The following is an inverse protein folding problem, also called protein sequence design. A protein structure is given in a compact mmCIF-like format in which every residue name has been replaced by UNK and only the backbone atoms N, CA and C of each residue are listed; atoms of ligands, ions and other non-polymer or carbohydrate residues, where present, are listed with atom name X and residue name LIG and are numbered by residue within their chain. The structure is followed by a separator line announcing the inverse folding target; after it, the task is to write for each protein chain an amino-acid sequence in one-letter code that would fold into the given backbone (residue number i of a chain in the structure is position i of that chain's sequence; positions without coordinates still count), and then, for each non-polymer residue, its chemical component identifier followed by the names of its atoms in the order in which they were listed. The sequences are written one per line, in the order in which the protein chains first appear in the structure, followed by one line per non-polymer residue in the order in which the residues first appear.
data_IF_296269191280
#
_entry.id   IF_296269191280
#
_cell.length_a   1.000
_cell.length_b   1.000
_cell.length_c   1.000
_cell.angle_alpha   90.00
_cell.angle_beta   90.00
_cell.angle_gamma   90.00
#
_symmetry.space_group_name_H-M   'P 1'
#
loop_
_entity.id
_entity.type
_entity.pdbx_description
1 polymer ?
#
# COMPACT_ATOMS: atom_id res chain seq x y z
N UNK A 1 33.26 12.37 -21.58
CA UNK A 1 33.27 10.72 -21.89
C UNK A 1 33.33 9.75 -20.57
N UNK A 2 33.73 10.18 -19.46
CA UNK A 2 34.08 9.39 -18.02
C UNK A 2 32.56 9.66 -17.48
N UNK A 3 31.61 10.78 -17.57
CA UNK A 3 30.26 10.81 -17.13
C UNK A 3 29.13 9.86 -17.67
N UNK A 4 29.52 9.56 -18.89
CA UNK A 4 28.21 9.18 -19.44
C UNK A 4 28.12 7.57 -19.69
N UNK A 5 29.72 6.95 -19.08
CA UNK A 5 29.75 5.40 -18.91
C UNK A 5 29.79 5.57 -17.75
N UNK A 6 30.02 6.07 -16.93
CA UNK A 6 29.43 5.67 -15.56
C UNK A 6 27.40 5.72 -15.74
N UNK A 7 27.03 7.11 -16.09
CA UNK A 7 25.13 6.71 -15.86
C UNK A 7 24.98 5.38 -16.44
N UNK A 8 25.15 5.18 -17.67
CA UNK A 8 25.17 3.97 -18.79
C UNK A 8 25.03 2.97 -17.60
N UNK A 9 26.50 2.52 -16.70
CA UNK A 9 26.19 1.48 -15.89
C UNK A 9 25.63 1.37 -14.96
N UNK A 10 25.33 2.90 -14.46
CA UNK A 10 23.96 2.92 -13.44
C UNK A 10 22.84 2.54 -13.59
N UNK A 11 22.37 2.78 -14.80
CA UNK A 11 21.37 2.65 -15.55
C UNK A 11 21.14 0.80 -15.87
N UNK A 12 21.79 0.26 -16.43
CA UNK A 12 22.09 -1.51 -16.54
C UNK A 12 22.23 -2.13 -15.24
N UNK A 13 22.65 -1.26 -14.01
CA UNK A 13 22.54 -2.07 -13.19
C UNK A 13 21.35 -1.71 -12.49
N UNK A 14 20.69 -1.06 -12.45
CA UNK A 14 19.52 -0.84 -11.80
C UNK A 14 18.74 -1.23 -12.66
N UNK A 15 18.38 -1.47 -14.22
CA UNK A 15 17.76 -2.39 -14.79
C UNK A 15 17.68 -3.83 -14.43
N UNK A 16 18.92 -4.70 -14.44
CA UNK A 16 19.20 -5.97 -14.04
C UNK A 16 18.26 -6.01 -12.32
N UNK A 17 18.82 -4.82 -11.18
CA UNK A 17 18.37 -4.73 -10.10
C UNK A 17 16.63 -5.33 -10.12
N UNK A 18 15.89 -4.12 -10.98
CA UNK A 18 14.70 -4.53 -11.52
C UNK A 18 13.72 -5.87 -11.64
N UNK A 19 14.92 -6.69 -12.76
CA UNK A 19 14.76 -7.78 -13.34
C UNK A 19 14.84 -8.65 -12.06
N UNK A 20 15.79 -8.92 -11.23
CA UNK A 20 15.76 -9.74 -10.62
C UNK A 20 14.40 -10.12 -8.80
N UNK A 21 14.33 -8.50 -8.87
CA UNK A 21 13.70 -7.92 -7.68
C UNK A 21 11.99 -8.45 -8.25
N UNK A 22 11.59 -8.45 -9.47
CA UNK A 22 10.72 -9.12 -9.69
C UNK A 22 10.24 -10.40 -10.07
N UNK A 23 11.85 -11.06 -10.19
CA UNK A 23 11.81 -12.59 -9.75
C UNK A 23 11.21 -13.08 -8.69
N UNK A 24 11.47 -12.31 -7.40
CA UNK A 24 11.58 -12.19 -6.09
C UNK A 24 10.42 -11.89 -5.42
N UNK A 25 9.99 -11.01 -6.22
CA UNK A 25 8.21 -10.79 -6.07
C UNK A 25 7.31 -12.24 -6.28
N UNK A 26 7.58 -12.47 -7.80
CA UNK A 26 6.91 -13.77 -8.34
C UNK A 26 6.97 -14.89 -7.63
N UNK A 27 8.55 -15.45 -7.15
CA UNK A 27 8.71 -16.62 -6.01
C UNK A 27 8.27 -16.16 -5.13
N UNK A 28 8.17 -15.21 -4.55
CA UNK A 28 7.84 -15.30 -2.95
C UNK A 28 5.70 -15.03 -3.03
N UNK A 29 5.13 -14.22 -3.76
CA UNK A 29 3.55 -13.78 -4.16
C UNK A 29 2.73 -15.07 -5.33
N UNK A 30 3.47 -15.46 -5.71
CA UNK A 30 3.09 -15.80 -7.41
C UNK A 30 3.08 -15.07 -8.74
N UNK A 31 2.85 -15.74 -9.71
CA UNK A 31 2.93 -14.23 -11.08
C UNK A 31 1.75 -13.80 -11.03
N UNK A 32 0.69 -13.89 -10.13
CA UNK A 32 -0.55 -13.17 -9.88
C UNK A 32 -0.42 -11.60 -8.88
N UNK A 33 0.88 -11.51 -8.55
CA UNK A 33 0.77 -10.54 -8.11
C UNK A 33 1.11 -9.08 -8.66
N UNK A 34 0.03 -8.27 -7.74
CA UNK A 34 -0.61 -7.07 -7.86
C UNK A 34 0.13 -6.54 -8.60
N UNK A 35 0.63 -5.61 -9.86
CA UNK A 35 1.14 -4.30 -9.78
C UNK A 35 2.61 -4.98 -9.94
N UNK A 36 3.22 -5.96 -9.92
CA UNK A 36 4.63 -6.60 -10.19
C UNK A 36 5.37 -6.21 -11.64
N UNK A 37 4.20 -5.91 -12.81
CA UNK A 37 4.82 -5.78 -14.00
C UNK A 37 5.57 -4.25 -13.86
N UNK A 38 5.16 -3.49 -12.89
CA UNK A 38 5.99 -2.45 -12.95
C UNK A 38 7.49 -2.47 -12.98
N UNK A 39 7.85 -3.36 -12.19
CA UNK A 39 9.35 -3.64 -12.14
C UNK A 39 9.93 -3.89 -13.53
N UNK A 40 9.14 -4.67 -14.75
CA UNK A 40 9.58 -4.81 -15.74
C UNK A 40 10.12 -3.66 -16.16
N UNK A 41 8.81 -3.03 -16.75
CA UNK A 41 8.58 -1.57 -16.91
C UNK A 41 9.76 -0.59 -16.73
N UNK A 42 9.95 -0.60 -15.58
CA UNK A 42 11.04 0.03 -15.35
C UNK A 42 12.50 -0.19 -15.44
N UNK A 43 12.63 -2.05 -15.52
CA UNK A 43 13.83 -2.14 -16.13
C UNK A 43 13.87 -1.82 -17.34
N UNK A 44 12.65 -2.22 -19.01
CA UNK A 44 12.84 -1.93 -20.17
C UNK A 44 13.15 -0.67 -20.27
N UNK A 45 12.64 0.38 -19.25
CA UNK A 45 13.29 1.96 -19.82
C UNK A 45 13.95 2.36 -19.63
N UNK A 46 14.70 1.42 -18.37
CA UNK A 46 16.32 1.60 -17.44
C UNK A 46 17.22 0.99 -18.94
N UNK A 47 17.10 -0.28 -19.02
CA UNK A 47 18.03 -0.44 -20.44
C UNK A 47 17.95 0.19 -21.74
N UNK A 48 17.05 0.64 -21.85
CA UNK A 48 16.66 1.72 -23.23
C UNK A 48 17.46 2.41 -23.27
N UNK A 49 17.51 3.66 -21.76
CA UNK A 49 18.12 4.58 -21.81
C UNK A 49 19.97 4.32 -21.95
N UNK A 50 20.09 3.44 -21.39
CA UNK A 50 21.63 2.76 -21.63
C UNK A 50 21.88 2.52 -22.59
N UNK A 51 20.98 1.70 -23.98
CA UNK A 51 21.24 1.39 -24.68
C UNK A 51 21.19 2.41 -25.86
N UNK A 52 20.11 3.79 -26.03
CA UNK A 52 20.55 4.88 -26.17
C UNK A 52 21.15 5.64 -26.31
N UNK A 53 22.58 5.32 -25.15
CA UNK A 53 23.54 6.51 -24.51
C UNK A 53 24.71 6.31 -25.30
N UNK A 54 24.56 4.21 -26.06
CA UNK A 54 25.98 3.63 -26.25
C UNK A 54 25.59 4.02 -27.61
N UNK A 55 24.29 3.85 -28.04
CA UNK A 55 23.99 4.42 -29.41
C UNK A 55 24.30 5.39 -30.06
N UNK A 56 24.07 7.01 -29.10
CA UNK A 56 24.36 8.22 -29.35
C UNK A 56 25.84 8.42 -29.12
N UNK A 57 26.99 7.85 -28.27
CA UNK A 57 28.34 7.81 -28.23
C UNK A 57 28.99 7.30 -29.39
N UNK A 58 28.26 6.09 -30.21
CA UNK A 58 29.06 5.68 -31.54
C UNK A 58 28.78 6.71 -32.66
N UNK A 59 27.40 7.26 -32.52
CA UNK A 59 26.39 7.81 -33.76
C UNK A 59 26.25 9.03 -34.26
N UNK A 60 26.42 9.97 -32.42
CA UNK A 60 26.25 11.65 -32.52
C UNK A 60 25.35 11.90 -33.04
N UNK A 61 24.12 10.92 -32.78
CA UNK A 61 22.81 12.01 -33.20
C UNK A 61 21.78 12.56 -32.14
N UNK A 62 21.99 14.13 -32.52
CA UNK A 62 21.49 15.10 -31.93
C UNK A 62 20.00 14.80 -31.81
N UNK A 63 19.32 13.84 -32.08
CA UNK A 63 17.58 14.03 -31.82
C UNK A 63 17.99 12.75 -31.11
N UNK A 64 18.96 12.05 -31.07
CA UNK A 64 18.77 11.03 -29.69
C UNK A 64 19.21 11.44 -28.43
N UNK A 65 19.95 12.45 -28.21
CA UNK A 65 20.78 12.66 -27.14
C UNK A 65 19.93 14.28 -26.58
N UNK A 66 19.23 14.39 -27.71
CA UNK A 66 17.52 15.08 -26.98
C UNK A 66 16.48 14.55 -26.24
N UNK A 67 16.12 12.88 -26.82
CA UNK A 67 15.02 12.27 -25.98
C UNK A 67 16.09 11.63 -25.25
N UNK A 68 17.67 11.68 -24.96
CA UNK A 68 17.65 10.86 -23.24
C UNK A 68 17.45 12.14 -22.77
N UNK A 69 18.12 13.69 -22.44
CA UNK A 69 17.68 14.47 -21.98
C UNK A 69 16.18 14.79 -21.93
N UNK A 70 15.62 14.23 -22.63
CA UNK A 70 13.65 14.64 -21.89
C UNK A 70 13.64 13.42 -20.85
N UNK A 71 14.04 12.35 -22.08
CA UNK A 71 13.92 10.80 -20.42
C UNK A 71 14.43 11.00 -19.28
N UNK A 72 15.74 11.76 -19.02
CA UNK A 72 16.51 11.91 -17.84
C UNK A 72 15.59 12.49 -16.84
N UNK A 73 15.07 14.44 -17.42
CA UNK A 73 14.28 14.83 -16.83
C UNK A 73 13.34 14.35 -15.95
N UNK A 74 12.31 13.90 -17.36
CA UNK A 74 11.26 12.89 -16.38
C UNK A 74 11.38 11.86 -15.62
N UNK A 75 12.68 11.75 -15.71
CA UNK A 75 12.87 10.47 -14.47
C UNK A 75 13.25 11.13 -13.25
N UNK A 76 14.17 12.83 -13.30
CA UNK A 76 14.33 13.13 -11.98
C UNK A 76 13.03 13.55 -11.62
N UNK A 77 11.99 13.81 -12.07
CA UNK A 77 10.58 14.21 -11.71
C UNK A 77 9.90 13.04 -11.34
N UNK A 78 10.05 11.93 -11.78
CA UNK A 78 9.47 10.86 -11.42
C UNK A 78 10.09 10.21 -9.84
N UNK A 79 10.87 10.02 -9.46
CA UNK A 79 11.86 10.31 -8.83
C UNK A 79 11.86 11.69 -7.53
N UNK A 80 11.62 12.67 -7.74
CA UNK A 80 11.07 13.67 -7.13
C UNK A 80 9.48 13.19 -6.59
N UNK A 81 8.65 12.83 -7.45
CA UNK A 81 7.29 12.47 -6.82
C UNK A 81 7.17 11.21 -6.27
N UNK A 82 8.00 10.92 -6.68
CA UNK A 82 8.28 8.58 -5.38
C UNK A 82 8.41 9.06 -3.95
N UNK A 83 9.35 10.30 -4.40
CA UNK A 83 10.26 10.73 -2.82
C UNK A 83 8.87 11.40 -1.88
N UNK A 84 8.58 12.17 -2.57
CA UNK A 84 7.43 13.33 -1.84
C UNK A 84 6.48 12.34 -1.10
N UNK A 85 5.99 11.56 -2.35
CA UNK A 85 4.92 10.46 -1.69
C UNK A 85 4.99 9.78 -1.14
N UNK A 86 6.29 9.15 -1.04
CA UNK A 86 6.83 7.78 -0.28
C UNK A 86 7.35 8.34 1.26
N UNK A 87 7.76 9.97 1.11
CA UNK A 87 8.05 10.78 2.63
C UNK A 87 6.62 10.16 3.26
N UNK A 88 5.77 10.58 2.54
CA UNK A 88 4.11 10.70 3.50
C UNK A 88 3.88 9.27 4.06
N UNK A 89 4.23 8.37 3.20
CA UNK A 89 3.99 6.97 3.24
C UNK A 89 4.71 5.99 4.41
N UNK A 90 6.22 6.78 4.27
CA UNK A 90 6.88 6.33 5.26
C UNK A 90 6.30 6.96 7.12
N UNK A 91 6.30 8.34 6.95
CA UNK A 91 5.64 9.10 8.39
C UNK A 91 4.53 8.28 8.63
N UNK A 92 3.08 7.73 7.83
CA UNK A 92 2.07 6.88 8.16
C UNK A 92 2.67 5.63 9.05
N UNK A 93 3.62 4.59 8.24
CA UNK A 93 4.31 3.85 8.66
C UNK A 93 4.93 3.55 10.13
N UNK A 94 5.48 4.76 10.79
CA UNK A 94 6.04 5.09 11.28
C UNK A 94 5.38 5.10 12.73
N UNK A 95 3.65 5.51 12.50
CA UNK A 95 2.76 6.15 13.68
C UNK A 95 2.83 5.11 14.70
N UNK A 96 2.67 5.20 15.86
CA UNK A 96 2.70 5.07 17.23
C UNK A 96 0.99 4.60 17.60
N UNK A 97 0.64 3.23 17.71
CA UNK A 97 -0.60 3.06 18.04
C UNK A 97 -0.92 3.97 19.01
N UNK A 98 -2.42 5.04 19.20
CA UNK A 98 -2.99 5.25 20.33
C UNK A 98 -3.03 4.34 20.74
N UNK A 99 -3.28 4.09 22.55
CA UNK A 99 -4.06 3.44 23.13
C UNK A 99 -5.47 3.99 23.97
N UNK A 100 -5.87 2.80 24.54
CA UNK A 100 -7.70 3.13 24.73
C UNK A 100 -8.61 3.90 23.99
N UNK A 101 -8.18 3.66 22.54
CA UNK A 101 -9.01 4.75 21.36
C UNK A 101 -10.70 3.76 21.99
N UNK A 102 -11.76 4.52 21.70
CA UNK A 102 -13.18 3.51 21.71
C UNK A 102 -13.17 3.29 20.59
N UNK A 103 -12.65 3.07 19.20
CA UNK A 103 -12.94 2.62 18.13
C UNK A 103 -12.07 2.12 17.29
N UNK A 104 -11.67 1.19 16.71
CA UNK A 104 -10.91 0.61 15.83
C UNK A 104 -11.46 -0.36 14.36
N UNK A 105 -11.14 0.74 13.53
CA UNK A 105 -12.19 0.31 11.80
C UNK A 105 -10.57 -0.37 11.52
N UNK A 106 -10.99 -1.94 11.37
CA UNK A 106 -9.81 -3.01 11.18
C UNK A 106 -10.56 -3.10 9.32
N UNK A 107 -9.57 -2.79 8.64
CA UNK A 107 -9.79 -2.84 7.22
C UNK A 107 -9.28 -4.49 6.43
N UNK A 108 -10.27 -4.91 6.00
CA UNK A 108 -9.77 -5.75 4.76
C UNK A 108 -8.76 -5.50 4.32
N UNK A 109 -8.57 -7.13 3.93
CA UNK A 109 -7.19 -7.75 2.81
C UNK A 109 -7.81 -8.78 1.86
N UNK A 110 -7.22 -9.46 0.84
CA UNK A 110 -7.69 -10.18 0.27
C UNK A 110 -8.07 -11.78 0.94
N UNK A 111 -9.03 -12.39 0.62
CA UNK A 111 -9.21 -13.67 1.43
C UNK A 111 -8.75 -15.23 0.12
N UNK A 112 -8.34 -16.06 0.37
CA UNK A 112 -8.44 -17.05 -0.82
C UNK A 112 -9.10 -18.48 -0.46
N UNK A 113 -9.84 -18.53 -1.27
CA UNK A 113 -11.58 -19.45 -0.45
C UNK A 113 -11.95 -18.40 1.11
N UNK A 114 -11.76 -19.78 1.90
CA UNK A 114 -12.25 -19.42 3.45
C UNK A 114 -10.83 -19.29 4.19
N UNK A 115 -9.44 -18.86 3.81
CA UNK A 115 -7.99 -18.64 4.38
C UNK A 115 -8.02 -17.31 4.24
N UNK A 116 -7.38 -16.75 5.32
CA UNK A 116 -7.07 -15.09 5.44
C UNK A 116 -6.05 -14.91 4.89
N UNK A 117 -5.62 -13.85 3.85
CA UNK A 117 -4.11 -14.03 3.15
C UNK A 117 -3.16 -13.69 4.41
N UNK A 118 -1.51 -13.59 3.74
CA UNK A 118 -0.07 -13.47 4.50
C UNK A 118 -1.12 -12.29 5.40
N UNK A 119 -1.00 -10.88 4.30
CA UNK A 119 -1.14 -9.74 4.65
C UNK A 119 -2.11 -9.56 5.80
N UNK A 120 -3.47 -9.82 5.48
CA UNK A 120 -4.81 -10.07 6.19
C UNK A 120 -4.28 -10.51 7.79
N UNK A 121 -3.62 -12.07 8.01
CA UNK A 121 -3.24 -12.44 8.89
C UNK A 121 -2.17 -11.44 9.91
N UNK A 122 -1.21 -10.67 9.11
CA UNK A 122 -0.47 -9.89 10.25
C UNK A 122 -1.39 -8.58 10.68
N UNK A 123 -1.90 -8.18 9.82
CA UNK A 123 -3.58 -7.29 10.57
C UNK A 123 -4.09 -7.79 11.86
N UNK A 124 -4.37 -9.11 11.90
CA UNK A 124 -5.93 -9.91 12.50
C UNK A 124 -4.79 -9.87 13.57
N UNK A 125 -3.54 -10.38 13.43
CA UNK A 125 -2.98 -10.21 14.82
C UNK A 125 -2.33 -9.12 15.86
N UNK A 126 -2.03 -8.03 14.59
CA UNK A 126 -1.94 -6.92 15.04
C UNK A 126 -2.90 -6.07 16.10
N UNK A 127 -4.55 -6.60 15.49
CA UNK A 127 -5.86 -6.36 15.73
C UNK A 127 -6.17 -6.84 17.56
N UNK A 128 -5.60 -8.30 17.71
CA UNK A 128 -5.62 -9.20 18.48
C UNK A 128 -4.85 -8.84 19.78
N UNK A 129 -3.40 -8.60 19.85
CA UNK A 129 -2.58 -7.88 20.38
C UNK A 129 -2.99 -6.39 20.69
N UNK A 130 -3.54 -5.18 19.83
CA UNK A 130 -4.50 -4.14 20.55
C UNK A 130 -5.46 -4.85 21.54
N UNK A 131 -6.09 -5.78 21.23
CA UNK A 131 -7.90 -5.89 21.70
C UNK A 131 -7.14 -6.25 22.85
N UNK A 132 -6.32 -7.31 23.51
CA UNK A 132 -5.79 -7.48 24.92
C UNK A 132 -4.66 -6.38 25.51
N UNK A 133 -4.60 -5.35 24.82
CA UNK A 133 -3.99 -4.39 25.74
C UNK A 133 -5.03 -2.97 26.44
N UNK A 134 -6.09 -3.11 25.39
CA UNK A 134 -7.08 -2.55 25.20
C UNK A 134 -8.58 -2.56 25.45
N UNK A 135 -8.82 -3.48 26.55
CA UNK A 135 -10.04 -4.03 26.51
C UNK A 135 -11.60 -3.30 26.45
N UNK A 136 -11.47 -2.28 26.37
CA UNK A 136 -12.95 -1.30 25.75
C UNK A 136 -13.21 -1.05 24.85
N UNK A 137 -12.20 -1.13 23.81
CA UNK A 137 -12.03 -1.28 22.27
C UNK A 137 -13.37 -1.57 21.66
N UNK A 138 -13.91 -1.38 21.04
CA UNK A 138 -14.40 -1.86 19.83
C UNK A 138 -14.34 -1.52 18.74
N UNK A 139 -14.34 -3.43 17.92
CA UNK A 139 -13.55 -3.29 16.41
C UNK A 139 -14.78 -3.12 15.37
N UNK A 140 -14.20 -2.43 14.47
CA UNK A 140 -15.47 -2.91 12.74
C UNK A 140 -14.18 -3.39 12.00
N UNK A 141 -14.96 -5.01 11.52
CA UNK A 141 -14.11 -5.37 11.27
C UNK A 141 -14.84 -5.00 9.24
N UNK A 142 -14.34 -4.70 8.39
CA UNK A 142 -14.62 -3.82 7.07
C UNK A 142 -14.14 -4.31 5.49
N UNK A 143 -14.94 -5.40 4.93
CA UNK A 143 -14.15 -6.08 4.12
C UNK A 143 -15.91 -6.50 3.26
N UNK A 144 -16.19 -6.49 2.53
CA UNK A 144 -17.04 -7.39 1.65
C UNK A 144 -16.47 -8.83 0.83
N UNK A 145 -17.33 -9.61 -0.35
CA UNK A 145 -16.73 -10.25 -0.63
C UNK A 145 -15.94 -10.44 -1.80
N UNK A 146 -14.90 -10.38 -2.52
CA UNK A 146 -13.94 -10.11 -3.60
C UNK A 146 -13.99 -11.33 -4.09
N UNK A 147 -13.17 -11.23 -5.53
CA UNK A 147 -13.63 -12.12 -6.34
C UNK A 147 -12.70 -13.31 -6.27
N UNK A 148 -13.69 -14.37 -6.47
CA UNK A 148 -12.76 -15.51 -5.73
C UNK A 148 -12.51 -16.22 -4.00
N UNK A 149 -13.42 -15.13 -3.53
CA UNK A 149 -13.52 -15.41 -2.39
C UNK A 149 -14.71 -16.14 -1.73
N UNK A 150 -15.10 -17.24 -0.97
CA UNK A 150 -16.14 -18.09 -0.73
C UNK A 150 -16.93 -17.20 0.43
N UNK A 151 -16.29 -16.83 1.60
CA UNK A 151 -16.97 -15.67 2.50
C UNK A 151 -17.05 -14.28 2.33
N UNK A 152 -16.97 -12.89 3.24
CA UNK A 152 -16.50 -12.20 3.52
C UNK A 152 -14.98 -11.54 4.11
N UNK A 153 -14.58 -10.72 3.52
CA UNK A 153 -13.31 -10.19 4.33
C UNK A 153 -13.76 -10.26 6.20
N UNK A 154 -14.90 -9.61 6.26
CA UNK A 154 -15.46 -9.23 7.22
C UNK A 154 -15.55 -10.49 8.40
N UNK A 155 -16.32 -11.05 7.52
CA UNK A 155 -16.60 -12.65 8.32
C UNK A 155 -15.48 -13.31 8.53
N UNK A 156 -14.59 -13.51 7.89
CA UNK A 156 -13.13 -14.49 7.84
C UNK A 156 -12.22 -13.19 9.07
N UNK A 157 -12.69 -12.43 9.16
CA UNK A 157 -12.01 -11.63 10.55
C UNK A 157 -12.43 -11.66 11.58
N UNK A 158 -13.57 -11.80 11.72
CA UNK A 158 -14.25 -11.95 12.99
C UNK A 158 -14.10 -13.43 13.13
N UNK A 159 -13.91 -14.46 12.50
CA UNK A 159 -14.14 -15.86 12.61
C UNK A 159 -12.26 -15.69 13.42
N UNK A 160 -11.32 -15.55 12.62
CA UNK A 160 -9.83 -15.02 13.13
C UNK A 160 -9.84 -14.72 14.28
N UNK A 161 -10.66 -13.07 14.40
CA UNK A 161 -9.82 -12.67 16.18
C UNK A 161 -11.04 -13.52 17.31
N UNK A 162 -12.30 -13.94 16.98
CA UNK A 162 -12.73 -14.50 18.30
C UNK A 162 -11.85 -16.14 18.45
N UNK A 163 -11.52 -16.65 17.28
CA UNK A 163 -10.29 -17.48 17.93
C UNK A 163 -8.76 -17.05 18.55
N UNK A 164 -8.78 -15.71 18.39
CA UNK A 164 -7.97 -15.33 18.76
C UNK A 164 -7.77 -14.45 19.89
N UNK A 165 -9.28 -14.88 20.81
CA UNK A 165 -9.45 -14.95 22.35
C UNK A 165 -10.20 -13.73 22.55
N UNK A 166 -10.68 -12.56 21.20
CA UNK A 166 -11.34 -11.62 21.61
C UNK A 166 -12.90 -11.76 21.51
N UNK A 167 -13.42 -11.06 22.48
CA UNK A 167 -14.96 -11.11 22.73
C UNK A 167 -15.77 -10.54 21.50
N UNK A 168 -16.46 -11.76 21.26
CA UNK A 168 -17.49 -11.56 19.73
C UNK A 168 -18.71 -10.11 19.87
N UNK A 169 -18.98 -9.74 21.43
CA UNK A 169 -19.45 -8.66 21.55
C UNK A 169 -18.77 -7.35 21.34
N UNK A 170 -17.02 -7.28 21.04
CA UNK A 170 -16.31 -6.09 20.82
C UNK A 170 -16.81 -5.94 19.28
N UNK A 171 -16.65 -6.70 18.25
CA UNK A 171 -16.73 -6.84 17.13
C UNK A 171 -17.91 -6.73 16.34
N UNK A 172 -17.89 -5.53 15.30
CA UNK A 172 -19.40 -5.23 14.10
C UNK A 172 -18.72 -5.54 13.20
N UNK A 173 -19.41 -6.50 12.37
CA UNK A 173 -18.85 -6.60 10.47
C UNK A 173 -19.78 -5.26 9.71
N UNK A 174 -18.49 -5.25 9.36
CA UNK A 174 -19.55 -4.25 7.68
C UNK A 174 -18.69 -5.05 6.52
N UNK A 175 -19.62 -5.61 5.86
CA UNK A 175 -19.49 -6.85 5.10
C UNK A 175 -19.77 -6.49 3.52
N UNK A 176 -20.23 -5.33 3.08
CA UNK A 176 -20.30 -4.74 1.74
C UNK A 176 -19.49 -3.64 1.01
N UNK A 177 -18.95 -3.15 1.85
CA UNK A 177 -17.63 -2.54 1.13
C UNK A 177 -16.71 -3.66 -0.28
N UNK A 178 -16.41 -2.83 -0.83
CA UNK A 178 -15.47 -3.24 -2.09
C UNK A 178 -13.83 -2.27 -2.14
N UNK A 179 -14.42 -1.14 -1.51
CA UNK A 179 -13.21 0.05 -1.68
C UNK A 179 -12.61 0.85 -0.73
N UNK A 180 -11.38 1.03 -0.19
CA UNK A 180 -11.37 1.20 1.43
C UNK A 180 -12.07 2.88 1.33
N UNK A 181 -12.78 3.40 0.33
CA UNK A 181 -13.24 4.37 0.41
C UNK A 181 -14.73 4.53 1.49
N UNK A 182 -15.21 2.72 0.28
CA UNK A 182 -16.11 2.14 1.43
C UNK A 182 -16.62 1.81 2.50
N UNK A 183 -15.55 1.08 2.90
CA UNK A 183 -14.92 0.74 4.18
C UNK A 183 -15.30 1.59 5.64
N UNK A 184 -15.00 2.89 4.91
CA UNK A 184 -14.92 3.82 5.97
C UNK A 184 -16.10 4.70 6.03
N UNK A 185 -17.00 4.86 4.91
CA UNK A 185 -18.23 5.08 4.89
C UNK A 185 -19.07 4.38 5.77
N UNK A 186 -19.71 3.14 4.70
CA UNK A 186 -20.53 2.03 5.84
C UNK A 186 -19.87 1.95 7.07
N UNK A 187 -18.78 1.60 8.09
CA UNK A 187 -18.63 1.68 9.17
C UNK A 187 -19.49 2.85 9.44
N UNK A 188 -18.90 4.10 9.06
CA UNK A 188 -20.15 5.37 9.84
C UNK A 188 -21.35 5.22 9.34
N UNK A 189 -21.71 4.66 8.63
CA UNK A 189 -23.54 4.42 8.35
C UNK A 189 -23.70 3.24 9.55
N UNK A 190 -22.80 1.54 9.97
CA UNK A 190 -23.39 1.09 11.05
C UNK A 190 -23.13 2.04 12.45
N UNK A 191 -22.30 3.09 12.86
CA UNK A 191 -22.59 3.95 14.10
C UNK A 191 -21.69 5.34 13.58
N UNK A 192 -22.31 6.22 13.99
CA UNK A 192 -21.64 7.55 13.83
C UNK A 192 -19.89 7.73 14.73
N UNK A 193 -18.84 7.58 13.65
CA UNK A 193 -18.15 7.64 13.87
C UNK A 193 -17.24 8.60 13.62
N UNK A 194 -17.82 9.88 12.80
CA UNK A 194 -17.01 11.06 12.27
C UNK A 194 -16.37 12.18 13.96
N UNK A 195 -17.13 11.74 14.63
CA UNK A 195 -16.53 12.88 16.04
C UNK A 195 -16.19 11.94 16.79
N UNK A 196 -16.29 10.34 16.82
CA UNK A 196 -15.34 9.94 17.84
C UNK A 196 -13.87 9.95 17.69
N UNK A 197 -12.89 9.33 18.21
CA UNK A 197 -11.75 8.99 18.27
C UNK A 197 -11.42 7.20 17.57
N UNK A 198 -11.15 7.53 16.43
CA UNK A 198 -10.89 6.40 15.87
C UNK A 198 -9.74 5.86 15.94
N UNK A 199 -9.03 4.74 15.89
CA UNK A 199 -7.69 4.02 15.18
C UNK A 199 -8.22 3.53 13.55
N UNK A 200 -7.46 3.68 12.74
CA UNK A 200 -7.53 2.96 11.18
C UNK A 200 -6.45 2.04 11.36
N UNK A 201 -6.82 0.59 11.52
CA UNK A 201 -5.80 -0.20 11.75
C UNK A 201 -6.03 -1.51 9.96
N UNK A 202 -4.26 -1.34 9.21
CA UNK A 202 -4.12 -1.47 7.96
C UNK A 202 -2.47 -2.00 8.23
N UNK A 203 -1.89 -2.65 7.14
CA UNK A 203 -0.53 -2.76 7.01
C UNK A 203 -0.52 -1.43 6.68
N UNK A 204 0.73 -0.71 7.26
CA UNK A 204 1.98 0.02 7.54
C UNK A 204 2.06 0.32 5.95
N UNK A 205 2.48 0.44 5.02
CA UNK A 205 2.07 0.70 3.84
C UNK A 205 0.99 1.98 3.25
N UNK A 206 -0.12 1.10 4.14
CA UNK A 206 -1.15 1.79 3.37
C UNK A 206 -2.16 2.92 4.52
N UNK A 207 -1.74 2.85 5.60
CA UNK A 207 -2.16 3.85 6.75
C UNK A 207 -2.24 5.26 6.08
N UNK A 208 -0.91 5.62 5.84
CA UNK A 208 -1.40 6.82 5.23
C UNK A 208 -2.22 7.52 4.69
N UNK A 209 -2.92 6.59 3.29
CA UNK A 209 -3.58 6.88 2.44
C UNK A 209 -5.24 6.61 3.28
N UNK A 210 -5.50 5.36 4.08
CA UNK A 210 -6.62 4.96 4.47
C UNK A 210 -6.76 6.48 5.88
N UNK A 211 -6.12 6.79 6.55
CA UNK A 211 -6.13 8.07 7.25
C UNK A 211 -6.71 9.15 6.35
N UNK A 212 -5.68 9.71 5.39
CA UNK A 212 -6.21 10.66 4.91
C UNK A 212 -7.52 10.55 4.00
N UNK A 213 -7.88 9.72 3.91
CA UNK A 213 -9.41 9.05 2.98
C UNK A 213 -10.48 9.47 4.24
N UNK A 214 -10.02 8.76 5.47
CA UNK A 214 -10.96 9.14 6.29
C UNK A 214 -11.14 10.72 6.82
N UNK A 215 -10.05 11.50 6.91
CA UNK A 215 -10.35 12.88 7.07
C UNK A 215 -11.19 13.39 5.94
N UNK A 216 -10.72 13.14 5.00
CA UNK A 216 -11.62 13.58 3.60
C UNK A 216 -13.46 13.45 3.60
N UNK A 217 -13.68 12.02 4.37
CA UNK A 217 -14.92 12.18 4.81
C UNK A 217 -15.62 12.68 5.64
N UNK A 218 -14.60 13.66 6.39
CA UNK A 218 -15.42 13.83 7.82
C UNK A 218 -14.68 13.32 9.09
N UNK A 219 -13.96 12.52 9.49
CA UNK A 219 -13.63 11.89 10.71
C UNK A 219 -12.74 12.99 11.16
N UNK A 220 -13.15 13.80 12.74
CA UNK A 220 -12.59 14.58 13.21
C UNK A 220 -10.88 14.30 13.98
N UNK A 221 -11.00 12.94 14.96
CA UNK A 221 -10.04 12.28 15.48
C UNK A 221 -9.48 10.84 14.70
N UNK A 222 -8.85 10.73 14.23
CA UNK A 222 -8.39 9.78 13.12
C UNK A 222 -6.75 9.59 12.97
N UNK A 223 -6.57 8.65 13.48
CA UNK A 223 -5.41 8.02 14.08
C UNK A 223 -4.84 6.90 13.16
N UNK A 224 -3.76 5.89 13.07
CA UNK A 224 -3.27 4.95 12.42
C UNK A 224 -2.39 4.22 13.70
N UNK A 225 -3.04 2.93 13.08
CA UNK A 225 -2.91 1.22 14.12
C UNK A 225 -1.69 0.56 12.75
N UNK A 226 -0.50 0.70 12.55
CA UNK A 226 -0.14 0.21 11.42
C UNK A 226 0.34 -0.96 12.01
N UNK A 227 0.21 -2.13 11.39
CA UNK A 227 0.66 -3.84 11.42
C UNK A 227 1.64 -3.86 10.04
N UNK A 228 2.75 -4.04 10.58
CA UNK A 228 3.76 -4.61 9.89
C UNK A 228 3.85 -5.31 8.55
N UNK A 229 4.47 -4.99 7.61
CA UNK A 229 4.48 -6.12 5.81
C UNK A 229 5.72 -6.74 6.41
N UNK A 230 5.74 -7.26 5.16
CA UNK A 230 6.92 -8.28 4.62
C UNK A 230 7.83 -7.78 4.36
N UNK A 231 9.39 -7.61 4.30
CA UNK A 231 10.60 -7.01 4.44
C UNK A 231 10.59 -7.11 3.20
N UNK A 232 10.68 -8.64 2.36
CA UNK A 232 10.92 -8.57 0.75
C UNK A 232 9.88 -7.69 -0.37
N UNK A 233 8.54 -7.77 0.36
CA UNK A 233 7.64 -7.05 -0.67
C UNK A 233 7.28 -5.39 -0.18
N UNK A 234 8.03 -5.01 0.84
CA UNK A 234 7.84 -3.27 1.53
C UNK A 234 8.34 -2.55 0.43
N UNK A 235 9.67 -2.90 -0.62
CA UNK A 235 9.55 -1.26 -1.67
C UNK A 235 8.71 -1.80 -2.69
N UNK A 236 8.06 -3.29 -2.81
CA UNK A 236 6.90 -3.32 -4.21
C UNK A 236 5.35 -2.47 -3.40
N UNK A 237 5.29 -2.94 -2.34
CA UNK A 237 4.19 -2.15 -1.65
C UNK A 237 4.30 -0.49 -1.56
N UNK A 238 5.51 -0.38 -1.21
CA UNK A 238 5.63 1.16 -1.03
C UNK A 238 5.40 1.84 -2.69
N UNK A 239 5.59 1.81 -3.79
CA UNK A 239 5.91 1.83 -4.89
C UNK A 239 4.42 1.76 -5.32
N UNK A 240 3.48 0.84 -5.22
CA UNK A 240 2.50 0.49 -5.22
C UNK A 240 1.46 1.27 -4.90
N UNK A 241 1.79 2.03 -3.30
CA UNK A 241 0.89 2.39 -3.08
C UNK A 241 1.17 4.20 -3.48
N UNK A 242 2.20 4.52 -3.18
CA UNK A 242 2.77 5.80 -4.19
C UNK A 242 1.81 6.01 -5.42
N UNK A 243 1.62 4.85 -6.45
CA UNK A 243 0.29 5.23 -7.36
C UNK A 243 -0.72 5.18 -6.83
N UNK A 244 -1.47 4.34 -5.70
CA UNK A 244 -2.58 4.46 -5.60
C UNK A 244 -3.09 5.48 -4.83
N UNK A 245 -1.99 6.48 -3.62
CA UNK A 245 -2.13 7.81 -3.42
C UNK A 245 -2.76 8.90 -4.35
N UNK A 246 -1.73 8.47 -5.64
CA UNK A 246 -1.80 9.68 -6.07
C UNK A 246 -3.09 9.70 -7.50
N UNK A 247 -3.25 8.12 -7.91
CA UNK A 247 -4.78 8.19 -8.11
C UNK A 247 -5.91 8.36 -6.90
N UNK A 248 -5.77 8.13 -5.97
CA UNK A 248 -7.13 9.01 -5.13
C UNK A 248 -6.93 10.23 -4.75
N UNK A 249 -5.62 10.84 -4.85
CA UNK A 249 -5.99 12.36 -4.95
C UNK A 249 -6.30 12.95 -6.20
N UNK A 250 -6.17 12.26 -7.21
CA UNK A 250 -6.64 12.69 -8.46
C UNK A 250 -8.21 12.57 -8.61
N UNK A 251 -8.67 11.62 -8.07
CA UNK A 251 -10.30 11.72 -7.94
C UNK A 251 -10.78 12.57 -6.58
N UNK A 252 -10.09 13.31 -6.16
CA UNK A 252 -10.48 13.89 -4.91
C UNK A 252 -11.40 13.47 -3.37
N UNK A 253 -11.01 11.99 -3.34
CA UNK A 253 -10.73 11.14 -2.41
C UNK A 253 -9.64 11.23 -0.95
N UNK A 254 -8.82 12.00 -1.06
CA UNK A 254 -8.07 12.58 -0.36
C UNK A 254 -6.94 13.87 -0.35
N UNK A 255 -5.94 14.47 0.38
CA UNK A 255 -5.52 15.57 -0.08
C UNK A 255 -4.17 14.89 0.46
N UNK A 256 -2.49 15.53 -0.26
CA UNK A 256 -1.41 14.83 -0.09
C UNK A 256 -1.34 16.32 0.54
#
# INVERSE_FOLDING_TARGET
MSIWHSTEAVCLILGLICIFYYIGIVGYAGITADFAWIWLVGAAFLLAIAGGMVAESRHHMAVLANLLRAAGILMVIGILVVGFVGAHIFAGMRQKPEQNLPYVIVLGAQVRGTKVSKALRKRLNCAAEYAKKNPDTVFFLSGGQGDGEDTTEAEAMQEYLIEAGVDAKRLRMEDRSTTTWENLKFCNELQPLHTERVGILSNDFHIYRAVQMARRQGYEDVCGIPSASDALMQPHYVLREVFAVLAATARGKMRI
#
